data_IF_621893787538
#
_entry.id   IF_621893787538
#
_cell.length_a   1.000
_cell.length_b   1.000
_cell.length_c   1.000
_cell.angle_alpha   90.00
_cell.angle_beta   90.00
_cell.angle_gamma   90.00
#
_symmetry.space_group_name_H-M   'P 1'
#
loop_
_entity.id
_entity.type
_entity.pdbx_description
1 polymer ?
#
# COMPACT_ATOMS: atom_id res chain seq x y z
N UNK A 1 42.74 -10.29 -7.13
CA UNK A 1 41.67 -10.31 -7.45
C UNK A 1 41.14 -10.65 -8.25
N UNK A 2 40.43 -11.20 -9.08
CA UNK A 2 40.73 -11.68 -10.54
C UNK A 2 39.61 -10.72 -11.28
N UNK A 3 40.10 -10.40 -12.46
CA UNK A 3 39.11 -9.96 -13.91
C UNK A 3 38.17 -10.13 -13.61
N UNK A 4 37.67 -11.33 -13.75
CA UNK A 4 36.61 -11.96 -13.76
C UNK A 4 35.37 -11.10 -12.54
N UNK A 5 35.90 -11.21 -11.72
CA UNK A 5 35.49 -10.93 -10.07
C UNK A 5 35.04 -9.32 -10.24
N UNK A 6 36.33 -8.80 -10.65
CA UNK A 6 36.15 -7.25 -11.21
C UNK A 6 34.91 -7.03 -11.96
N UNK A 7 34.47 -7.98 -13.12
CA UNK A 7 33.44 -7.56 -13.79
C UNK A 7 32.12 -7.63 -13.13
N UNK A 8 32.18 -8.99 -12.91
CA UNK A 8 31.05 -9.15 -11.92
C UNK A 8 30.44 -8.11 -10.68
N UNK A 9 31.78 -7.79 -10.16
CA UNK A 9 31.48 -6.71 -8.93
C UNK A 9 30.26 -5.26 -10.00
N UNK A 10 31.05 -4.37 -11.03
CA UNK A 10 30.93 -3.66 -12.02
C UNK A 10 29.06 -3.84 -12.53
N UNK A 11 28.85 -4.74 -13.03
CA UNK A 11 28.15 -5.47 -13.58
C UNK A 11 26.72 -5.60 -12.43
N UNK A 12 27.09 -6.11 -11.00
CA UNK A 12 26.46 -5.94 -9.75
C UNK A 12 25.98 -4.42 -8.97
N UNK A 13 26.98 -4.05 -9.66
CA UNK A 13 26.54 -1.88 -9.15
C UNK A 13 25.88 -1.38 -10.31
N UNK A 14 25.62 -1.98 -10.77
CA UNK A 14 24.96 -0.86 -11.85
C UNK A 14 23.36 -1.11 -11.33
N UNK A 15 22.87 -0.24 -11.60
CA UNK A 15 20.86 -0.19 -11.23
C UNK A 15 20.31 0.21 -12.31
N UNK A 16 19.26 -0.02 -12.56
CA UNK A 16 18.48 0.17 -14.42
C UNK A 16 17.16 0.19 -13.41
N UNK A 17 16.29 0.48 -14.02
CA UNK A 17 14.65 0.45 -13.33
C UNK A 17 13.84 -0.54 -14.63
N UNK A 18 13.52 -1.98 -13.74
CA UNK A 18 13.00 -2.70 -15.00
C UNK A 18 11.23 -3.25 -14.15
N UNK A 19 10.06 -3.26 -14.78
CA UNK A 19 9.20 -3.66 -14.17
C UNK A 19 8.35 -2.85 -12.94
N UNK A 20 9.22 -1.37 -12.73
CA UNK A 20 8.79 -1.03 -11.69
C UNK A 20 9.71 -0.74 -10.61
N UNK A 21 10.61 -2.00 -10.41
CA UNK A 21 11.63 -2.13 -9.48
C UNK A 21 13.02 -2.04 -9.45
N UNK A 22 14.22 -1.48 -9.04
CA UNK A 22 15.43 -1.42 -9.67
C UNK A 22 15.62 -2.92 -9.65
N UNK A 23 16.75 -3.17 -10.24
CA UNK A 23 17.06 -4.08 -10.46
C UNK A 23 18.77 -3.83 -11.10
N UNK A 24 19.44 -4.94 -11.04
CA UNK A 24 21.24 -5.14 -11.34
C UNK A 24 21.03 -5.29 -13.21
N UNK A 25 22.68 -5.60 -13.55
CA UNK A 25 22.59 -5.55 -15.18
C UNK A 25 21.71 -6.93 -15.35
N UNK A 26 21.73 -8.01 -13.61
CA UNK A 26 21.38 -9.44 -14.09
C UNK A 26 20.03 -9.63 -13.54
N UNK A 27 19.25 -8.26 -13.51
CA UNK A 27 17.88 -8.87 -12.81
C UNK A 27 17.34 -8.88 -11.74
N UNK A 28 18.60 -8.98 -10.69
CA UNK A 28 17.99 -9.15 -9.39
C UNK A 28 18.07 -7.85 -8.95
N UNK A 29 16.89 -7.74 -8.03
CA UNK A 29 16.52 -6.68 -7.45
C UNK A 29 17.67 -6.04 -6.65
N UNK A 30 17.65 -4.79 -6.51
CA UNK A 30 18.83 -4.67 -5.68
C UNK A 30 18.47 -3.55 -4.72
N UNK A 31 18.43 -4.33 -3.48
CA UNK A 31 17.41 -4.12 -1.83
C UNK A 31 18.57 -2.30 -1.93
N UNK A 32 18.13 -1.66 -0.36
CA UNK A 32 18.69 -0.87 0.10
C UNK A 32 19.84 -1.26 0.69
N UNK A 33 21.25 -1.23 0.89
CA UNK A 33 21.67 -1.49 1.73
C UNK A 33 21.65 -0.39 3.26
N UNK A 34 21.01 -1.90 4.07
CA UNK A 34 21.34 -1.51 5.89
C UNK A 34 22.64 -2.10 6.42
N UNK A 35 23.09 -1.44 7.15
CA UNK A 35 24.16 -1.67 7.90
C UNK A 35 24.11 -3.36 9.06
N UNK A 36 24.58 -3.95 9.03
CA UNK A 36 24.78 -5.36 9.33
C UNK A 36 23.99 -5.68 11.19
N UNK A 37 24.28 -4.49 11.61
CA UNK A 37 23.57 -4.36 12.98
C UNK A 37 22.15 -4.24 13.26
N UNK A 38 21.99 -3.32 12.03
CA UNK A 38 20.47 -3.13 11.44
C UNK A 38 19.69 -4.62 11.37
N UNK A 39 20.17 -5.24 10.55
CA UNK A 39 19.52 -6.35 9.77
C UNK A 39 19.87 -7.49 10.89
N UNK A 40 21.08 -7.13 11.82
CA UNK A 40 20.81 -8.38 13.08
C UNK A 40 20.30 -7.85 14.21
N UNK A 41 19.84 -6.94 13.98
CA UNK A 41 18.66 -6.50 15.65
C UNK A 41 17.41 -6.84 14.61
N UNK A 42 17.09 -6.85 13.94
CA UNK A 42 15.44 -6.95 12.96
C UNK A 42 15.61 -8.76 12.95
N UNK A 43 16.69 -9.16 12.93
CA UNK A 43 16.63 -10.56 12.49
C UNK A 43 16.46 -11.49 14.22
N UNK A 44 17.32 -10.64 15.19
CA UNK A 44 17.22 -11.06 16.70
C UNK A 44 15.67 -10.84 17.11
N UNK A 45 15.24 -9.81 16.67
CA UNK A 45 13.89 -9.51 17.48
C UNK A 45 12.41 -10.37 16.48
N UNK A 46 12.42 -10.69 15.01
CA UNK A 46 11.67 -11.72 14.32
C UNK A 46 11.84 -13.21 14.86
N UNK A 47 13.16 -12.90 15.44
CA UNK A 47 13.22 -14.79 15.95
C UNK A 47 12.43 -14.76 17.23
N UNK A 48 13.05 -14.01 18.35
CA UNK A 48 12.52 -13.29 19.56
C UNK A 48 10.80 -13.33 19.62
N UNK A 49 10.49 -12.59 18.64
CA UNK A 49 8.47 -12.92 18.35
C UNK A 49 8.41 -14.43 18.05
N UNK A 50 9.23 -15.19 17.37
CA UNK A 50 8.51 -16.20 17.31
C UNK A 50 7.95 -16.50 15.76
N UNK A 51 8.24 -15.27 15.15
CA UNK A 51 8.07 -15.50 13.57
C UNK A 51 8.96 -16.14 12.38
N UNK A 52 10.06 -16.67 12.83
CA UNK A 52 11.00 -17.46 12.15
C UNK A 52 11.76 -18.02 13.45
N UNK A 53 12.31 -19.54 12.98
CA UNK A 53 12.59 -20.36 13.60
C UNK A 53 14.00 -20.83 12.43
N UNK A 54 15.01 -21.80 13.12
CA UNK A 54 16.28 -22.42 12.73
C UNK A 54 15.88 -23.48 12.63
N UNK A 55 15.86 -24.38 10.92
CA UNK A 55 15.77 -25.39 10.62
C UNK A 55 17.24 -25.97 10.14
N UNK A 56 17.43 -27.05 10.12
CA UNK A 56 18.94 -27.77 9.19
C UNK A 56 18.89 -27.32 7.99
N UNK A 57 18.46 -26.77 7.64
CA UNK A 57 17.88 -26.42 5.82
C UNK A 57 17.90 -24.77 5.67
N UNK A 58 18.07 -23.96 7.08
CA UNK A 58 18.25 -22.20 6.77
C UNK A 58 17.06 -22.30 8.07
N UNK A 59 17.01 -20.81 7.47
CA UNK A 59 15.48 -20.09 8.39
C UNK A 59 14.16 -20.54 7.70
N UNK A 60 13.30 -21.00 8.76
CA UNK A 60 12.10 -21.11 8.14
C UNK A 60 11.13 -20.06 9.16
N UNK A 61 9.77 -20.13 8.17
CA UNK A 61 8.65 -19.29 8.64
C UNK A 61 7.89 -19.63 9.62
N UNK A 62 7.41 -19.83 10.70
CA UNK A 62 6.73 -20.55 12.09
C UNK A 62 5.32 -20.25 11.10
N UNK A 63 4.68 -21.12 12.12
CA UNK A 63 2.73 -21.22 11.54
C UNK A 63 2.63 -19.69 11.91
N UNK A 64 2.82 -19.04 13.76
CA UNK A 64 2.77 -17.73 14.16
C UNK A 64 3.39 -16.62 12.93
N UNK A 65 4.51 -16.68 12.12
CA UNK A 65 4.79 -15.59 11.01
C UNK A 65 4.20 -15.95 10.24
N UNK A 66 3.86 -16.86 10.02
CA UNK A 66 2.46 -17.22 8.00
C UNK A 66 1.41 -16.77 8.70
N UNK A 67 0.84 -16.86 9.93
CA UNK A 67 -0.64 -16.16 9.74
C UNK A 67 -0.65 -14.37 10.30
N UNK A 68 0.82 -14.30 10.84
CA UNK A 68 1.15 -12.61 10.81
C UNK A 68 1.34 -12.04 9.34
N UNK A 69 2.12 -12.72 8.29
CA UNK A 69 1.99 -12.23 7.08
C UNK A 69 0.71 -12.59 6.61
N UNK A 70 -0.10 -13.83 6.45
CA UNK A 70 -1.66 -13.78 6.22
C UNK A 70 -2.14 -12.66 6.34
N UNK A 71 -2.15 -11.75 7.80
CA UNK A 71 -3.18 -11.27 8.04
C UNK A 71 -2.84 -9.56 7.65
N UNK A 72 -1.64 -9.41 7.16
CA UNK A 72 -0.67 -8.73 6.71
C UNK A 72 -1.08 -8.14 4.92
N UNK A 73 -1.37 -9.55 4.38
CA UNK A 73 -1.52 -10.14 3.01
C UNK A 73 -3.16 -9.59 2.87
N UNK A 74 -4.20 -10.10 3.95
CA UNK A 74 -5.13 -10.10 3.69
C UNK A 74 -5.69 -8.32 4.28
N UNK A 75 -5.17 -7.85 3.75
CA UNK A 75 -5.57 -5.91 3.77
C UNK A 75 -6.69 -5.96 3.83
N UNK A 76 -7.33 -5.06 4.00
CA UNK A 76 -8.54 -4.34 3.47
C UNK A 76 -8.86 -4.69 2.17
N UNK A 77 -10.57 -4.78 2.03
CA UNK A 77 -10.60 -5.51 0.15
C UNK A 77 -10.24 -4.48 -0.48
N UNK A 78 -9.59 -4.65 -1.92
CA UNK A 78 -9.46 -3.78 -3.06
C UNK A 78 -10.19 -3.69 -3.52
N UNK A 79 -10.41 -2.56 -4.44
CA UNK A 79 -11.62 -2.70 -5.36
C UNK A 79 -10.54 -2.31 -6.68
N UNK A 80 -10.91 -2.79 -7.70
CA UNK A 80 -10.45 -2.26 -8.93
C UNK A 80 -11.23 -1.91 -9.82
N UNK A 81 -11.50 -0.64 -9.25
CA UNK A 81 -12.54 0.38 -10.20
C UNK A 81 -11.81 1.71 -10.42
N UNK A 82 -12.01 2.12 -11.46
CA UNK A 82 -11.66 3.43 -12.30
C UNK A 82 -12.55 4.12 -13.13
N UNK A 83 -12.24 5.18 -12.37
CA UNK A 83 -13.23 6.33 -13.70
C UNK A 83 -12.49 7.08 -14.35
N UNK A 84 -13.20 7.30 -15.74
CA UNK A 84 -12.00 8.34 -16.21
C UNK A 84 -11.90 9.24 -15.86
N UNK A 85 -10.68 9.90 -16.05
CA UNK A 85 -9.63 11.15 -16.05
C UNK A 85 -10.97 12.51 -16.06
N UNK A 86 -11.48 12.82 -17.25
CA UNK A 86 -12.13 13.82 -17.27
C UNK A 86 -13.81 13.26 -16.93
N UNK A 87 -13.85 12.52 -15.73
CA UNK A 87 -14.99 12.00 -15.21
C UNK A 87 -15.91 13.37 -14.45
N UNK A 88 -16.87 14.06 -14.33
CA UNK A 88 -17.49 15.42 -13.59
C UNK A 88 -16.98 15.05 -12.26
N UNK A 89 -16.60 15.82 -11.19
CA UNK A 89 -16.17 15.96 -10.15
C UNK A 89 -17.46 16.63 -9.16
N UNK A 90 -19.02 15.75 -9.27
CA UNK A 90 -20.07 15.98 -9.17
C UNK A 90 -20.47 15.01 -7.21
N UNK A 91 -19.43 14.67 -6.72
CA UNK A 91 -19.82 14.05 -5.33
C UNK A 91 -18.49 14.47 -4.37
N UNK A 92 -19.19 15.11 -3.70
CA UNK A 92 -18.28 14.88 -2.29
C UNK A 92 -18.32 13.65 -1.28
N UNK A 93 -17.33 13.44 -0.95
CA UNK A 93 -17.05 12.60 -0.08
C UNK A 93 -16.57 12.94 1.62
N UNK A 94 -17.39 12.73 2.28
CA UNK A 94 -16.87 13.34 3.68
C UNK A 94 -16.75 11.93 4.49
N UNK A 95 -15.61 11.72 5.55
CA UNK A 95 -15.74 11.19 6.57
C UNK A 95 -15.32 11.40 8.24
N UNK A 96 -16.05 11.06 9.44
CA UNK A 96 -15.32 11.19 10.37
C UNK A 96 -14.63 9.60 11.11
N UNK A 97 -13.37 9.50 10.93
CA UNK A 97 -13.21 8.33 11.42
C UNK A 97 -11.99 7.90 12.49
N UNK A 98 -12.48 7.68 13.99
CA UNK A 98 -11.14 7.94 14.85
C UNK A 98 -10.32 7.66 14.74
N UNK A 99 -8.89 7.79 15.80
CA UNK A 99 -7.39 7.58 15.24
C UNK A 99 -7.31 5.82 15.44
N UNK A 100 -8.70 5.39 16.40
CA UNK A 100 -8.57 4.10 16.73
C UNK A 100 -8.35 3.45 15.67
N UNK A 101 -9.46 3.88 14.25
CA UNK A 101 -9.24 2.67 13.09
C UNK A 101 -8.84 3.66 12.11
N UNK A 102 -7.43 3.86 12.47
CA UNK A 102 -6.17 4.64 11.14
C UNK A 102 -6.40 3.82 10.05
N UNK A 103 -5.62 2.28 10.01
CA UNK A 103 -5.74 1.36 9.47
C UNK A 103 -6.71 1.64 7.98
N UNK A 104 -8.26 1.77 8.51
CA UNK A 104 -9.05 2.12 7.33
C UNK A 104 -9.64 3.05 6.94
N UNK A 105 -8.62 4.49 7.52
CA UNK A 105 -8.97 5.56 7.49
C UNK A 105 -7.85 5.62 6.20
N UNK A 106 -6.63 5.42 6.16
CA UNK A 106 -5.63 5.41 4.98
C UNK A 106 -6.40 4.57 3.97
N UNK A 107 -6.99 3.31 3.99
CA UNK A 107 -7.24 2.11 3.20
C UNK A 107 -8.66 3.37 2.41
N UNK A 108 -9.41 3.93 2.75
CA UNK A 108 -9.86 4.62 2.40
C UNK A 108 -9.86 5.90 1.46
N UNK A 109 -8.63 6.67 1.63
CA UNK A 109 -7.98 7.76 1.53
C UNK A 109 -7.24 6.99 0.09
N UNK A 110 -7.11 5.80 0.14
CA UNK A 110 -6.11 5.03 -1.06
C UNK A 110 -6.70 4.60 -2.01
N UNK A 111 -8.31 4.23 -1.54
CA UNK A 111 -8.97 3.84 -2.71
C UNK A 111 -9.96 5.51 -3.17
N UNK A 112 -10.13 6.41 -2.63
CA UNK A 112 -10.70 7.56 -3.11
C UNK A 112 -9.87 8.16 -4.54
N UNK A 113 -8.05 7.90 -3.77
CA UNK A 113 -7.41 8.55 -5.01
C UNK A 113 -7.20 7.62 -6.13
N UNK A 114 -7.04 6.32 -6.04
CA UNK A 114 -7.71 5.57 -7.09
C UNK A 114 -8.51 5.47 -8.02
N UNK A 115 -9.42 6.32 -7.37
CA UNK A 115 -10.85 6.68 -8.19
C UNK A 115 -11.35 8.02 -8.34
N UNK A 116 -9.59 8.28 -8.55
CA UNK A 116 -9.79 9.72 -8.79
C UNK A 116 -10.21 10.98 -8.28
N UNK A 117 -10.53 10.90 -6.96
CA UNK A 117 -11.16 11.72 -6.43
C UNK A 117 -9.80 12.23 -5.66
N UNK A 118 -10.16 13.97 -5.77
CA UNK A 118 -9.41 14.80 -5.10
C UNK A 118 -9.71 15.26 -3.65
N UNK A 119 -8.30 15.32 -2.99
CA UNK A 119 -8.82 16.28 -1.34
C UNK A 119 -8.89 17.52 -1.68
N UNK A 120 -10.18 17.89 -1.25
CA UNK A 120 -10.09 19.46 -0.74
C UNK A 120 -9.85 19.62 0.89
N UNK A 121 -10.17 19.36 1.66
CA UNK A 121 -9.81 19.31 3.06
C UNK A 121 -9.39 17.77 3.73
N UNK A 122 -8.58 17.57 4.63
CA UNK A 122 -8.50 16.46 5.42
C UNK A 122 -9.91 15.97 5.93
N UNK A 123 -10.16 14.80 5.61
CA UNK A 123 -11.51 13.92 5.68
C UNK A 123 -12.45 14.53 4.30
N UNK A 124 -12.38 14.74 3.66
CA UNK A 124 -13.50 16.06 2.79
C UNK A 124 -12.33 16.15 1.13
N UNK A 125 -13.54 15.07 0.43
CA UNK A 125 -13.02 14.42 -1.03
C UNK A 125 -14.11 14.90 -1.82
N UNK A 126 -13.54 15.05 -3.34
CA UNK A 126 -14.78 15.15 -4.04
C UNK A 126 -14.07 14.51 -5.17
N UNK A 127 -15.40 13.58 -6.46
CA UNK A 127 -14.75 13.29 -7.41
C UNK A 127 -16.39 12.49 -8.40
N UNK A 128 -15.88 11.96 -8.75
CA UNK A 128 -17.23 11.39 -9.66
C UNK A 128 -17.97 10.46 -8.98
N UNK A 129 -19.46 10.36 -9.44
CA UNK A 129 -20.74 9.57 -9.30
C UNK A 129 -20.90 9.16 -10.12
N UNK A 130 -21.22 7.49 -9.76
CA UNK A 130 -22.10 7.13 -8.79
C UNK A 130 -20.40 6.77 -7.65
N UNK A 131 -20.23 6.03 -6.78
CA UNK A 131 -19.15 5.51 -6.55
C UNK A 131 -19.85 3.59 -6.75
N UNK A 132 -18.92 2.68 -6.72
CA UNK A 132 -18.99 1.34 -6.93
C UNK A 132 -20.19 1.17 -5.92
N UNK A 133 -21.26 -0.07 -6.15
CA UNK A 133 -22.15 -0.70 -4.93
C UNK A 133 -21.53 -1.45 -4.00
N UNK A 134 -20.46 -1.92 -4.51
CA UNK A 134 -19.61 -3.31 -3.48
C UNK A 134 -18.75 -2.46 -2.86
N UNK A 135 -18.26 -1.26 -3.26
CA UNK A 135 -17.37 -0.30 -2.11
C UNK A 135 -18.46 0.18 -1.07
N UNK A 136 -19.73 0.57 -1.42
CA UNK A 136 -20.38 1.11 -0.37
C UNK A 136 -20.92 -0.20 0.64
N UNK A 137 -21.21 -1.06 -0.10
CA UNK A 137 -21.32 -2.64 0.53
C UNK A 137 -20.32 -2.82 1.95
N UNK A 138 -19.52 -3.00 0.92
CA UNK A 138 -17.72 -3.07 2.22
C UNK A 138 -17.53 -2.07 3.28
N UNK A 139 -17.93 -0.61 2.96
CA UNK A 139 -18.11 0.06 4.24
C UNK A 139 -18.99 -0.45 5.16
N UNK A 140 -20.07 -0.64 4.73
CA UNK A 140 -20.80 -1.14 5.47
C UNK A 140 -20.33 -2.50 6.48
N UNK A 141 -20.04 -3.36 5.79
CA UNK A 141 -19.17 -4.34 6.39
C UNK A 141 -17.86 -3.89 7.63
N UNK A 142 -16.99 -3.10 7.00
CA UNK A 142 -16.19 -2.65 8.03
C UNK A 142 -16.62 -2.16 9.01
N UNK A 143 -17.99 -1.67 9.22
CA UNK A 143 -19.02 -0.20 10.38
C UNK A 143 -17.87 0.77 10.44
N UNK A 144 -17.84 1.31 9.38
CA UNK A 144 -17.38 2.51 9.20
C UNK A 144 -18.62 3.72 8.18
N UNK A 145 -19.46 3.03 8.11
CA UNK A 145 -20.64 3.79 7.50
C UNK A 145 -21.38 5.10 8.35
N UNK A 146 -21.47 4.63 9.37
CA UNK A 146 -21.81 6.06 10.36
C UNK A 146 -20.74 7.40 10.41
N UNK A 147 -19.61 7.62 10.23
CA UNK A 147 -18.61 7.99 9.92
C UNK A 147 -18.62 8.54 8.61
N UNK A 148 -19.35 8.12 7.66
CA UNK A 148 -19.02 7.84 5.90
C UNK A 148 -20.26 8.71 5.32
N UNK A 149 -20.59 10.20 4.61
CA UNK A 149 -21.38 10.84 4.34
C UNK A 149 -20.83 11.37 3.13
N UNK A 150 -22.00 11.02 1.58
CA UNK A 150 -21.94 11.37 0.95
C UNK A 150 -23.03 12.66 -0.13
N UNK A 151 -22.22 13.58 -0.43
CA UNK A 151 -23.13 14.92 -0.43
C UNK A 151 -22.96 14.85 -2.51
N UNK A 152 -23.91 14.87 -3.09
CA UNK A 152 -24.14 15.03 -5.02
C UNK A 152 -24.27 16.95 -5.05
N UNK A 153 -23.22 16.78 -5.36
CA UNK A 153 -23.36 18.33 -6.23
C UNK A 153 -24.20 18.94 -7.11
N UNK A 154 -24.85 19.79 -7.49
CA UNK A 154 -25.56 20.88 -8.31
C UNK A 154 -24.67 21.06 -9.39
N UNK A 155 -23.55 21.66 -9.26
CA UNK A 155 -22.64 21.69 -10.09
C UNK A 155 -21.08 21.32 -9.91
N UNK A 156 -20.37 20.98 -11.08
CA UNK A 156 -19.37 20.41 -11.11
C UNK A 156 -17.70 21.22 -9.90
N UNK A 157 -17.25 20.90 -9.61
CA UNK A 157 -16.13 21.53 -8.71
C UNK A 157 -14.78 21.49 -9.90
N UNK A 158 -14.74 23.05 -9.99
CA UNK A 158 -13.98 23.30 -10.59
C UNK A 158 -12.65 23.79 -9.55
N UNK A 159 -11.45 23.01 -9.76
CA UNK A 159 -9.99 23.40 -9.58
C UNK A 159 -9.38 24.73 -9.04
N UNK A 160 -10.12 25.03 -10.98
CA UNK A 160 -9.17 26.44 -10.89
C UNK A 160 -9.84 28.17 -10.19
N UNK A 161 -9.23 28.34 -9.34
CA UNK A 161 -9.01 30.00 -8.46
C UNK A 161 -7.72 30.02 -8.95
#
# INVERSE_FOLDING_TARGET
MSLVYEILKELSATSLRYKGSRVNLFGIPKFKNYSQNCLSGTLSYIRKTGFIEHSDAGLMITLKGQKYIKKKIDSLKQFHFKFDQNAPKNLIVMFDIPETKKAEREWLRWHLKKFNYSMIQKSVWVGPSPLPKEFLDYIEKIKIKNGFKTFKLAKEYDFKK
#
